data_IF_296719585014
#
_entry.id   IF_296719585014
#
_cell.length_a   1.000
_cell.length_b   1.000
_cell.length_c   1.000
_cell.angle_alpha   90.00
_cell.angle_beta   90.00
_cell.angle_gamma   90.00
#
_symmetry.space_group_name_H-M   'P 1'
#
loop_
_entity.id
_entity.type
_entity.pdbx_description
1 polymer ?
#
# COMPACT_ATOMS: atom_id res chain seq x y z
N UNK A 1 19.40 -22.70 32.03
CA UNK A 1 19.99 -21.70 30.69
C UNK A 1 19.71 -21.79 29.30
N UNK A 2 18.30 -21.81 29.14
CA UNK A 2 17.75 -21.67 27.77
C UNK A 2 18.89 -21.04 26.64
N UNK A 3 19.64 -20.99 25.57
CA UNK A 3 20.54 -20.08 25.25
C UNK A 3 19.59 -19.95 24.45
N UNK A 4 18.65 -18.11 24.41
CA UNK A 4 18.34 -17.68 23.51
C UNK A 4 18.76 -17.57 22.17
N UNK A 5 18.35 -19.11 21.12
CA UNK A 5 18.82 -18.18 19.62
C UNK A 5 18.85 -16.51 19.68
N UNK A 6 19.50 -16.38 18.87
CA UNK A 6 19.40 -14.68 18.61
C UNK A 6 18.50 -15.11 17.22
N UNK A 7 17.55 -13.90 16.95
CA UNK A 7 16.29 -14.04 16.37
C UNK A 7 16.89 -13.78 14.84
N UNK A 8 16.52 -14.29 13.54
CA UNK A 8 17.12 -14.25 12.36
C UNK A 8 16.83 -12.44 12.08
N UNK A 9 17.75 -12.17 11.09
CA UNK A 9 18.00 -11.03 11.14
C UNK A 9 17.61 -10.36 9.65
N UNK A 10 17.02 -9.12 9.62
CA UNK A 10 16.20 -9.12 8.20
C UNK A 10 17.75 -8.58 7.52
N UNK A 11 17.71 -8.39 6.27
CA UNK A 11 18.66 -7.63 5.43
C UNK A 11 18.36 -6.56 4.51
N UNK A 12 17.58 -5.56 4.47
CA UNK A 12 16.85 -4.63 3.77
C UNK A 12 18.17 -4.77 2.91
N UNK A 13 17.86 -4.42 1.11
CA UNK A 13 16.19 -5.37 0.86
C UNK A 13 15.81 -5.93 1.21
N UNK A 14 15.21 -7.05 1.24
CA UNK A 14 14.45 -8.13 1.26
C UNK A 14 14.15 -9.05 0.02
N UNK A 15 14.10 -8.28 -0.73
CA UNK A 15 14.20 -8.49 -2.49
C UNK A 15 14.53 -7.39 -3.39
N UNK A 16 15.73 -7.69 -3.78
CA UNK A 16 16.22 -6.97 -4.81
C UNK A 16 16.35 -6.05 -5.57
N UNK A 17 15.01 -7.21 -6.66
CA UNK A 17 14.79 -6.78 -8.09
C UNK A 17 13.65 -5.64 -8.16
N UNK A 18 13.32 -5.34 -9.28
CA UNK A 18 11.82 -3.86 -8.56
C UNK A 18 10.34 -5.20 -8.51
N UNK A 19 10.18 -4.46 -7.42
CA UNK A 19 8.51 -4.85 -6.38
C UNK A 19 8.50 -3.64 -5.72
N UNK A 20 7.46 -2.82 -6.54
CA UNK A 20 6.38 -2.07 -6.35
C UNK A 20 5.25 -2.33 -5.07
N UNK A 21 4.66 -1.16 -4.35
CA UNK A 21 3.58 -1.33 -3.53
C UNK A 21 3.43 -2.67 -2.83
N UNK A 22 4.23 -3.48 -2.43
CA UNK A 22 4.15 -4.75 -1.23
C UNK A 22 3.01 -5.03 -0.57
N UNK A 23 2.89 -6.28 -1.05
CA UNK A 23 1.38 -6.65 0.48
C UNK A 23 2.13 -8.08 0.43
N UNK A 24 1.75 -8.19 1.94
CA UNK A 24 2.24 -9.40 2.46
C UNK A 24 1.07 -10.12 3.17
N UNK A 25 0.82 -11.29 3.05
CA UNK A 25 -0.04 -12.12 3.12
C UNK A 25 -0.01 -13.53 3.58
N UNK A 26 -0.18 -14.35 4.68
CA UNK A 26 0.17 -15.97 5.19
C UNK A 26 -1.09 -16.82 4.96
N UNK A 27 -0.86 -18.21 4.04
CA UNK A 27 -1.76 -18.77 3.70
C UNK A 27 -1.02 -20.08 3.85
N UNK A 28 -1.59 -21.34 4.82
CA UNK A 28 -1.30 -22.40 5.09
C UNK A 28 0.52 -22.30 5.72
N UNK A 29 0.71 -21.62 6.41
CA UNK A 29 2.00 -21.63 7.01
C UNK A 29 2.76 -20.87 6.56
N UNK A 30 2.62 -20.54 4.52
CA UNK A 30 3.80 -19.76 3.90
C UNK A 30 2.95 -18.07 3.96
N UNK A 31 4.55 -17.58 4.02
CA UNK A 31 4.47 -16.31 3.77
C UNK A 31 4.37 -16.09 1.78
N UNK A 32 3.38 -15.35 1.46
CA UNK A 32 3.57 -14.73 0.20
C UNK A 32 3.17 -13.10 -0.12
N UNK A 33 4.25 -12.31 -0.71
CA UNK A 33 4.00 -11.27 -1.02
C UNK A 33 3.78 -11.00 -2.60
N UNK A 34 3.32 -9.86 -2.77
CA UNK A 34 2.41 -9.56 -4.10
C UNK A 34 2.76 -7.98 -4.18
N UNK A 35 3.07 -7.50 -5.70
CA UNK A 35 3.52 -5.95 -5.64
C UNK A 35 3.33 -5.75 -7.33
N UNK A 36 3.52 -4.14 -6.99
CA UNK A 36 3.73 -3.62 -8.67
C UNK A 36 5.19 -4.14 -9.49
N UNK A 37 5.27 -4.73 -10.58
CA UNK A 37 6.25 -5.50 -11.09
C UNK A 37 6.84 -3.95 -11.91
N UNK A 38 7.98 -4.16 -12.85
CA UNK A 38 8.28 -3.14 -13.72
C UNK A 38 7.85 -3.03 -15.10
N UNK A 39 7.42 -4.05 -14.84
CA UNK A 39 6.59 -4.34 -16.70
C UNK A 39 4.69 -3.44 -16.64
N UNK A 40 4.45 -3.46 -15.40
CA UNK A 40 3.26 -3.18 -14.56
C UNK A 40 3.33 -1.56 -14.71
N UNK A 41 4.08 -1.31 -13.92
CA UNK A 41 4.57 0.22 -13.63
C UNK A 41 4.76 1.32 -14.99
N UNK A 42 5.71 0.38 -15.96
CA UNK A 42 5.89 0.93 -17.25
C UNK A 42 4.55 0.61 -18.30
N UNK A 43 3.41 0.17 -18.01
CA UNK A 43 2.73 0.15 -19.08
C UNK A 43 2.78 -0.93 -19.94
N UNK A 44 3.61 -2.35 -19.93
CA UNK A 44 4.47 -2.74 -21.32
C UNK A 44 4.34 -4.43 -20.87
N UNK A 45 2.55 -4.60 -19.89
CA UNK A 45 2.41 -6.12 -19.85
C UNK A 45 1.84 -6.58 -20.87
N UNK A 46 2.67 -8.20 -20.90
CA UNK A 46 1.81 -9.34 -21.48
C UNK A 46 1.38 -10.35 -20.79
N UNK A 47 0.79 -11.44 -21.16
CA UNK A 47 0.72 -12.20 -20.81
C UNK A 47 -0.33 -12.05 -18.64
N UNK A 48 0.43 -13.08 -17.80
CA UNK A 48 -0.15 -12.51 -16.34
C UNK A 48 0.93 -11.40 -15.86
N UNK A 49 -0.05 -10.85 -15.02
CA UNK A 49 0.54 -9.74 -14.14
C UNK A 49 0.76 -9.70 -12.69
N UNK A 50 1.46 -8.81 -12.29
CA UNK A 50 2.17 -9.06 -10.58
C UNK A 50 2.84 -10.18 -10.19
N UNK A 51 3.75 -9.79 -9.84
CA UNK A 51 4.57 -11.00 -9.65
C UNK A 51 4.20 -11.24 -8.22
N UNK A 52 4.62 -12.38 -7.70
CA UNK A 52 4.25 -13.10 -6.42
C UNK A 52 5.91 -13.91 -6.02
N UNK A 53 6.00 -13.31 -4.48
CA UNK A 53 7.16 -14.01 -4.11
C UNK A 53 6.43 -14.78 -2.91
N UNK A 54 7.24 -15.97 -2.39
CA UNK A 54 6.90 -16.82 -1.64
C UNK A 54 7.99 -16.76 -0.21
N UNK A 55 8.23 -17.15 1.05
CA UNK A 55 9.04 -17.25 1.98
C UNK A 55 8.12 -18.17 3.08
N UNK A 56 9.11 -19.34 3.55
CA UNK A 56 8.68 -20.14 4.35
C UNK A 56 9.01 -19.37 6.12
N UNK A 57 9.64 -18.79 5.92
CA UNK A 57 10.78 -17.69 7.05
C UNK A 57 10.65 -16.69 7.37
N UNK A 58 9.84 -15.83 6.70
CA UNK A 58 9.67 -14.45 6.82
C UNK A 58 11.41 -13.42 6.03
N UNK A 59 11.72 -13.77 5.80
CA UNK A 59 13.56 -13.91 5.38
C UNK A 59 14.05 -13.70 4.45
N UNK A 60 13.35 -15.19 3.60
CA UNK A 60 14.52 -15.58 2.49
C UNK A 60 13.24 -15.70 1.48
N UNK A 61 12.78 -14.91 0.41
CA UNK A 61 12.00 -14.33 -0.70
C UNK A 61 12.48 -15.30 -1.95
N UNK A 62 11.45 -15.54 -2.47
CA UNK A 62 11.75 -16.52 -3.79
C UNK A 62 10.68 -16.54 -4.93
N UNK A 63 11.11 -15.75 -6.00
CA UNK A 63 10.17 -15.21 -7.46
C UNK A 63 9.41 -16.82 -7.84
N UNK A 64 8.03 -16.64 -7.48
CA UNK A 64 6.93 -17.64 -8.52
C UNK A 64 6.34 -16.93 -9.43
N UNK A 65 5.69 -17.11 -9.80
CA UNK A 65 4.68 -16.77 -11.24
C UNK A 65 3.72 -15.90 -11.03
N UNK A 66 3.59 -15.16 -12.34
CA UNK A 66 2.39 -13.50 -12.03
C UNK A 66 1.19 -14.50 -11.84
N UNK A 67 0.11 -13.74 -10.57
CA UNK A 67 -0.37 -14.20 -9.96
C UNK A 67 -2.39 -13.69 -11.62
N UNK A 68 -2.17 -12.47 -11.72
CA UNK A 68 -3.19 -11.99 -12.37
C UNK A 68 -3.72 -12.56 -13.91
N UNK A 69 -4.25 -12.93 -14.17
CA UNK A 69 -4.46 -13.63 -15.81
C UNK A 69 -5.25 -11.70 -16.71
N UNK A 70 -3.80 -11.26 -17.09
CA UNK A 70 -4.49 -10.11 -18.17
C UNK A 70 -5.71 -10.09 -18.54
N UNK A 71 -6.63 -8.80 -17.81
CA UNK A 71 -8.21 -8.93 -18.08
C UNK A 71 -8.31 -8.12 -19.29
N UNK A 72 -9.42 -7.57 -19.98
CA UNK A 72 -9.73 -6.66 -21.56
C UNK A 72 -8.53 -6.00 -21.59
N UNK A 73 -8.28 -5.63 -23.19
CA UNK A 73 -7.01 -4.78 -23.38
C UNK A 73 -7.51 -2.83 -22.55
N UNK A 74 -8.80 -2.89 -23.27
CA UNK A 74 -9.74 -1.50 -22.99
C UNK A 74 -9.20 -1.26 -21.28
N UNK A 75 -8.99 -1.91 -20.66
CA UNK A 75 -9.10 -1.58 -19.10
C UNK A 75 -7.57 -0.44 -18.76
N UNK A 76 -6.81 -0.98 -19.84
CA UNK A 76 -5.31 -0.26 -19.22
C UNK A 76 -4.26 -1.46 -19.92
N UNK A 77 -3.01 -0.51 -19.71
CA UNK A 77 -1.94 -1.33 -19.65
C UNK A 77 -0.98 -1.33 -18.35
N UNK A 78 -1.45 -0.18 -17.09
CA UNK A 78 -0.50 0.24 -16.15
C UNK A 78 -1.48 -0.34 -14.98
N UNK A 79 -1.24 -0.96 -14.17
CA UNK A 79 -1.54 -2.45 -13.08
C UNK A 79 -0.43 -1.75 -11.60
N UNK A 80 -1.50 -1.71 -10.68
CA UNK A 80 -1.01 -1.30 -9.60
C UNK A 80 -1.72 -1.28 -8.18
N UNK A 81 -0.71 -1.82 -7.32
CA UNK A 81 -1.03 -1.83 -5.92
C UNK A 81 -1.58 -3.14 -5.80
N UNK A 82 -1.42 -4.51 -5.94
CA UNK A 82 -2.38 -5.08 -5.46
C UNK A 82 -2.18 -5.50 -3.93
N UNK A 83 -3.41 -5.85 -3.74
CA UNK A 83 -3.16 -6.75 -2.43
C UNK A 83 -4.47 -7.75 -2.62
N UNK A 84 -4.20 -8.77 -1.86
CA UNK A 84 -4.44 -10.51 -1.38
C UNK A 84 -4.91 -10.75 -0.34
N UNK A 85 -6.48 -11.14 0.17
CA UNK A 85 -7.05 -11.13 1.25
C UNK A 85 -7.60 -12.61 0.92
N UNK A 86 -7.74 -13.92 2.05
CA UNK A 86 -8.72 -14.51 1.93
C UNK A 86 -9.88 -14.46 2.86
N UNK A 87 -10.60 -14.58 2.04
CA UNK A 87 -12.36 -15.20 2.76
C UNK A 87 -13.33 -16.11 2.49
N UNK A 88 -13.56 -16.80 3.15
CA UNK A 88 -14.20 -18.50 3.20
C UNK A 88 -12.70 -18.94 2.28
N UNK A 89 -13.41 -20.19 1.17
CA UNK A 89 -12.08 -21.18 0.53
C UNK A 89 -11.89 -20.26 -0.84
N UNK A 90 -11.32 -19.30 -0.63
CA UNK A 90 -11.21 -18.61 -1.90
C UNK A 90 -10.10 -16.60 -1.37
N UNK A 91 -9.18 -16.68 -2.56
CA UNK A 91 -8.74 -15.55 -2.33
C UNK A 91 -8.92 -14.27 -3.20
N UNK A 92 -9.54 -13.16 -2.83
CA UNK A 92 -9.23 -11.97 -3.43
C UNK A 92 -8.57 -10.92 -3.29
N UNK A 93 -7.82 -10.65 -4.89
CA UNK A 93 -7.31 -9.70 -5.15
C UNK A 93 -7.48 -8.46 -5.80
N UNK A 94 -7.27 -7.53 -4.89
CA UNK A 94 -8.04 -6.07 -5.39
C UNK A 94 -6.24 -5.53 -6.05
N UNK A 95 -6.74 -4.50 -7.23
CA UNK A 95 -6.04 -3.69 -7.59
C UNK A 95 -6.12 -2.86 -8.83
N UNK A 96 -5.32 -1.84 -9.11
CA UNK A 96 -5.98 -0.54 -9.80
C UNK A 96 -5.12 -0.70 -11.17
N UNK A 97 -6.05 -0.67 -12.11
CA UNK A 97 -5.26 -0.23 -13.79
C UNK A 97 -6.16 0.63 -14.18
N UNK A 98 -5.42 0.85 -15.25
CA UNK A 98 -5.47 2.49 -16.30
C UNK A 98 -4.60 2.66 -17.28
N UNK A 99 -4.70 3.86 -17.52
CA UNK A 99 -3.45 3.97 -19.01
C UNK A 99 -2.66 5.39 -18.69
N UNK A 100 -1.60 5.28 -17.96
CA UNK A 100 -0.55 5.85 -17.50
C UNK A 100 -1.37 6.61 -15.47
N UNK A 101 -1.08 7.71 -15.42
CA UNK A 101 -1.84 8.42 -14.46
C UNK A 101 -3.20 8.70 -14.64
N UNK A 102 -4.28 8.30 -15.50
CA UNK A 102 -5.07 8.38 -16.15
C UNK A 102 -6.42 6.89 -15.88
N UNK A 103 -7.87 7.02 -15.05
CA UNK A 103 -9.11 6.14 -15.77
C UNK A 103 -8.51 5.22 -15.26
N UNK A 104 -7.74 5.49 -13.90
CA UNK A 104 -7.65 4.22 -13.46
C UNK A 104 -9.03 3.78 -12.51
N UNK A 105 -9.38 2.54 -12.50
CA UNK A 105 -10.37 1.46 -11.94
C UNK A 105 -9.77 0.78 -10.65
N UNK A 106 -10.64 0.51 -9.72
CA UNK A 106 -10.48 -0.08 -8.90
C UNK A 106 -11.11 -1.56 -9.25
N UNK A 107 -10.50 -2.94 -9.07
CA UNK A 107 -10.97 -4.26 -9.88
C UNK A 107 -10.49 -5.09 -8.61
N UNK A 108 -11.39 -6.07 -8.76
CA UNK A 108 -11.21 -7.49 -8.03
C UNK A 108 -10.89 -8.45 -9.02
N UNK A 109 -10.12 -9.52 -8.55
CA UNK A 109 -10.05 -11.03 -8.89
C UNK A 109 -10.11 -11.65 -8.16
N UNK A 110 -10.43 -13.46 -8.48
CA UNK A 110 -10.77 -14.30 -7.72
C UNK A 110 -9.81 -15.50 -7.98
N UNK A 111 -9.27 -16.22 -7.01
CA UNK A 111 -8.61 -17.43 -6.78
C UNK A 111 -9.18 -18.37 -5.99
N UNK A 112 -9.26 -19.93 -6.45
CA UNK A 112 -9.08 -20.75 -4.93
C UNK A 112 -8.04 -20.89 -4.97
N UNK A 113 -6.65 -20.26 -5.06
CA UNK A 113 -5.50 -20.71 -5.02
C UNK A 113 -4.42 -19.56 -4.50
N UNK A 114 -3.80 -19.04 -2.86
CA UNK A 114 -3.26 -18.13 -3.22
C UNK A 114 -2.24 -17.71 -3.92
N UNK A 115 -1.62 -18.37 -4.94
CA UNK A 115 -0.82 -17.74 -6.25
C UNK A 115 -1.74 -17.86 -7.04
N UNK A 116 -2.82 -17.63 -7.36
CA UNK A 116 -3.76 -17.93 -8.74
C UNK A 116 -3.80 -19.26 -9.24
N UNK A 117 -4.05 -18.79 -10.61
CA UNK A 117 -4.38 -17.64 -11.03
C UNK A 117 -5.82 -17.09 -10.98
N UNK A 118 -5.58 -15.47 -10.38
CA UNK A 118 -6.94 -14.55 -10.70
C UNK A 118 -7.65 -14.57 -11.73
N UNK A 119 -8.58 -14.53 -11.75
CA UNK A 119 -9.41 -14.47 -12.94
C UNK A 119 -10.56 -12.66 -12.51
N UNK A 120 -10.31 -11.74 -13.46
CA UNK A 120 -11.04 -10.48 -12.67
C UNK A 120 -12.56 -10.75 -13.20
N UNK A 121 -13.08 -10.28 -11.92
CA UNK A 121 -14.86 -9.81 -12.06
C UNK A 121 -15.24 -9.54 -12.99
N UNK A 122 -15.04 -8.68 -13.87
CA UNK A 122 -15.65 -8.14 -14.85
C UNK A 122 -16.02 -6.81 -15.13
N UNK A 123 -16.18 -6.49 -13.07
CA UNK A 123 -16.50 -5.23 -12.81
C UNK A 123 -15.41 -4.13 -12.11
N UNK A 124 -15.73 -2.67 -12.29
CA UNK A 124 -15.50 -1.58 -11.21
C UNK A 124 -15.69 -2.15 -10.15
N UNK A 125 -14.99 -1.75 -8.83
CA UNK A 125 -16.01 -1.16 -7.71
C UNK A 125 -16.51 0.04 -7.47
N UNK A 126 -16.10 1.17 -8.15
CA UNK A 126 -16.89 2.21 -8.34
C UNK A 126 -17.13 2.58 -10.04
N UNK A 127 -18.17 3.00 -10.04
CA UNK A 127 -18.74 3.76 -11.03
C UNK A 127 -17.46 4.84 -11.59
N UNK A 128 -16.92 4.02 -13.08
CA UNK A 128 -15.83 5.50 -13.70
C UNK A 128 -16.11 6.39 -14.13
N UNK A 129 -17.63 6.90 -14.39
CA UNK A 129 -18.33 8.04 -14.68
C UNK A 129 -18.38 9.18 -13.77
N UNK A 130 -18.21 8.41 -12.53
CA UNK A 130 -18.51 9.59 -11.68
C UNK A 130 -17.46 9.50 -10.53
N UNK A 131 -16.59 8.50 -10.81
CA UNK A 131 -15.12 8.64 -10.38
C UNK A 131 -14.13 7.90 -11.25
N UNK A 132 -13.48 9.03 -11.91
CA UNK A 132 -12.55 8.78 -13.69
C UNK A 132 -11.18 8.11 -12.75
N UNK A 133 -10.77 8.54 -11.52
CA UNK A 133 -9.51 7.94 -11.11
C UNK A 133 -9.52 7.42 -9.95
N UNK A 134 -9.54 5.87 -9.31
CA UNK A 134 -9.07 5.58 -7.53
C UNK A 134 -8.25 4.13 -8.11
N UNK A 135 -7.34 4.38 -6.98
CA UNK A 135 -5.97 3.51 -6.62
C UNK A 135 -6.06 3.13 -5.18
N UNK A 136 -5.23 1.97 -5.34
CA UNK A 136 -5.01 1.66 -3.74
C UNK A 136 -5.48 0.93 -2.97
N UNK A 137 -6.48 -0.13 -3.28
CA UNK A 137 -7.75 -0.78 -2.79
C UNK A 137 -6.96 -1.87 -1.54
N UNK A 138 -7.15 -0.99 -0.65
CA UNK A 138 -7.21 -1.91 1.06
C UNK A 138 -8.46 -2.36 1.13
N UNK A 139 -8.46 -3.30 1.59
CA UNK A 139 -9.48 -4.04 1.96
C UNK A 139 -9.58 -4.05 3.16
N UNK A 140 -10.11 -4.04 4.39
CA UNK A 140 -10.12 -4.60 6.11
C UNK A 140 -11.13 -4.61 6.57
N UNK A 141 -11.13 -6.27 7.57
CA UNK A 141 -12.34 -6.49 8.29
C UNK A 141 -11.81 -6.13 9.59
N UNK A 142 -12.83 -5.64 10.39
CA UNK A 142 -13.12 -5.09 11.44
C UNK A 142 -13.47 -6.26 12.32
N UNK A 143 -13.64 -6.56 13.91
CA UNK A 143 -13.70 -7.04 14.89
C UNK A 143 -15.18 -7.66 14.80
N UNK A 144 -16.08 -6.89 14.06
CA UNK A 144 -17.56 -7.13 14.38
C UNK A 144 -17.35 -8.26 12.65
N UNK A 145 -16.88 -8.56 11.95
CA UNK A 145 -16.69 -8.54 10.91
C UNK A 145 -16.90 -8.45 9.52
N UNK A 146 -17.52 -7.25 9.74
CA UNK A 146 -17.60 -6.23 8.70
C UNK A 146 -16.63 -5.67 7.84
N UNK A 147 -16.28 -5.68 6.48
CA UNK A 147 -15.55 -5.33 5.53
C UNK A 147 -16.06 -4.02 5.23
N UNK A 148 -14.61 -3.46 4.89
CA UNK A 148 -14.79 -1.92 4.69
C UNK A 148 -13.03 -1.95 3.78
N UNK A 149 -13.37 -1.04 2.85
CA UNK A 149 -12.39 -0.37 1.59
C UNK A 149 -11.94 0.61 1.89
N UNK A 150 -10.85 1.00 1.91
CA UNK A 150 -10.27 1.96 1.44
C UNK A 150 -9.13 2.24 0.47
N UNK A 151 -9.37 3.15 0.03
CA UNK A 151 -8.96 3.38 -1.25
C UNK A 151 -8.09 5.29 -1.34
N UNK A 152 -7.49 5.53 -2.68
CA UNK A 152 -7.54 6.87 -3.12
C UNK A 152 -8.15 7.51 -4.11
N UNK A 153 -8.43 7.88 -4.22
CA UNK A 153 -9.27 9.06 -5.40
C UNK A 153 -8.58 10.45 -5.38
N UNK A 154 -9.26 10.98 -6.42
CA UNK A 154 -8.91 12.40 -6.79
C UNK A 154 -10.06 13.25 -6.12
N UNK A 155 -9.55 14.72 -6.04
CA UNK A 155 -10.06 15.94 -5.57
C UNK A 155 -9.88 17.23 -6.25
N UNK A 156 -10.54 17.91 -7.06
CA UNK A 156 -10.27 18.95 -8.05
C UNK A 156 -10.56 20.06 -7.03
N UNK A 157 -11.41 20.16 -5.93
CA UNK A 157 -11.33 21.65 -4.91
C UNK A 157 -10.23 21.76 -4.09
N UNK A 158 -9.86 23.11 -3.56
CA UNK A 158 -9.22 23.45 -2.82
C UNK A 158 -9.83 24.26 -1.47
N UNK A 159 -9.64 23.94 -0.26
CA UNK A 159 -10.68 24.51 0.47
C UNK A 159 -9.56 25.31 2.00
N UNK A 160 -9.35 26.16 2.60
CA UNK A 160 -8.53 26.40 3.63
C UNK A 160 -8.00 25.25 4.35
N UNK A 161 -8.28 23.78 4.38
CA UNK A 161 -8.33 22.90 5.22
C UNK A 161 -7.42 21.63 4.49
N UNK A 162 -7.93 21.85 3.07
CA UNK A 162 -7.62 20.46 2.06
C UNK A 162 -6.82 20.99 0.51
N UNK A 163 -5.81 20.43 0.29
CA UNK A 163 -5.36 20.66 -1.13
C UNK A 163 -6.22 19.87 -2.39
N UNK A 164 -5.61 20.68 -3.46
CA UNK A 164 -6.36 19.53 -5.01
C UNK A 164 -5.36 18.56 -4.90
N UNK A 165 -5.78 17.28 -4.77
CA UNK A 165 -4.82 15.62 -5.40
C UNK A 165 -5.37 14.36 -4.84
N UNK A 166 -4.99 13.40 -4.87
CA UNK A 166 -5.29 12.27 -4.32
C UNK A 166 -5.54 12.37 -2.95
N UNK A 167 -6.36 11.81 -2.71
CA UNK A 167 -7.00 12.13 -1.43
C UNK A 167 -7.75 10.29 -0.95
N UNK A 168 -7.79 10.12 0.59
CA UNK A 168 -8.15 9.00 0.76
C UNK A 168 -9.93 8.65 1.62
N UNK A 169 -9.95 7.54 1.16
CA UNK A 169 -11.53 7.08 1.52
C UNK A 169 -11.73 6.29 2.29
N UNK A 170 -13.15 5.60 2.45
CA UNK A 170 -13.58 4.57 2.75
C UNK A 170 -14.79 4.01 2.93
N UNK A 171 -15.13 3.14 2.36
CA UNK A 171 -16.34 2.36 2.27
C UNK A 171 -17.04 1.73 2.79
N UNK A 172 -17.89 1.28 2.98
CA UNK A 172 -18.58 -0.16 4.03
C UNK A 172 -18.72 -1.06 2.76
N UNK A 173 -17.97 -2.65 2.93
CA UNK A 173 -18.44 -3.33 1.67
C UNK A 173 -19.92 -4.28 1.63
N UNK A 174 -20.42 -4.32 0.82
CA UNK A 174 -21.55 -5.09 0.87
C UNK A 174 -21.21 -6.70 0.65
N UNK A 175 -20.20 -6.94 -0.43
CA UNK A 175 -19.58 -8.29 -0.12
C UNK A 175 -17.82 -7.99 -0.72
N UNK A 176 -17.47 -8.96 -0.90
CA UNK A 176 -15.71 -8.85 -1.37
C UNK A 176 -16.14 -8.31 -2.73
N UNK A 177 -17.07 -8.09 -3.54
CA UNK A 177 -16.43 -7.88 -5.18
C UNK A 177 -17.78 -6.27 -5.46
N UNK A 178 -18.35 -6.08 -4.47
CA UNK A 178 -19.23 -4.91 -3.87
C UNK A 178 -19.40 -3.89 -2.41
N UNK A 179 -19.17 -2.34 -2.89
CA UNK A 179 -19.26 -1.66 -2.12
C UNK A 179 -20.87 -1.02 -2.04
N UNK A 180 -21.04 -0.62 -0.83
CA UNK A 180 -22.69 -0.23 0.01
C UNK A 180 -22.72 1.43 -1.08
N UNK A 181 -21.96 2.46 -1.01
CA UNK A 181 -22.03 3.45 -1.56
C UNK A 181 -20.63 3.90 -1.99
N UNK A 182 -19.66 5.15 -2.48
CA UNK A 182 -18.55 5.34 -2.71
C UNK A 182 -17.70 5.59 -1.29
N UNK A 183 -18.45 5.74 -0.18
CA UNK A 183 -18.35 5.99 1.12
C UNK A 183 -17.84 7.41 1.55
N UNK A 184 -17.08 7.52 2.21
CA UNK A 184 -16.56 8.82 2.69
C UNK A 184 -14.69 9.16 2.77
N UNK A 185 -14.20 10.61 2.96
CA UNK A 185 -13.00 11.01 3.16
C UNK A 185 -12.48 10.60 4.31
N UNK A 186 -11.74 9.79 4.34
CA UNK A 186 -10.65 9.56 5.72
C UNK A 186 -9.43 10.80 5.82
N UNK A 187 -8.92 11.38 4.95
CA UNK A 187 -8.44 12.40 4.95
C UNK A 187 -7.61 13.14 3.93
N UNK A 188 -7.59 14.25 3.32
CA UNK A 188 -7.28 15.12 2.60
C UNK A 188 -5.96 15.97 2.83
N UNK A 189 -5.04 15.68 1.50
CA UNK A 189 -3.92 16.34 2.19
C UNK A 189 -3.78 17.44 2.38
N UNK A 190 -3.20 18.68 3.45
CA UNK A 190 -3.21 19.44 4.67
C UNK A 190 -1.30 20.47 4.78
N UNK A 191 -0.68 19.31 4.02
CA UNK A 191 0.86 19.74 4.77
C UNK A 191 1.64 19.94 2.81
N UNK A 192 2.34 20.97 3.01
CA UNK A 192 3.28 20.80 1.84
C UNK A 192 4.14 19.99 1.37
N UNK A 193 4.48 19.02 2.48
CA UNK A 193 5.27 17.57 1.68
C UNK A 193 4.62 16.94 1.55
N UNK A 194 3.18 17.08 1.36
CA UNK A 194 2.63 16.43 0.93
C UNK A 194 2.38 16.09 -0.59
N UNK A 195 3.24 17.58 -1.44
CA UNK A 195 3.34 17.37 -3.26
C UNK A 195 3.87 17.03 -3.58
N UNK A 196 3.31 16.34 -4.34
CA UNK A 196 3.79 15.43 -5.83
C UNK A 196 4.32 16.19 -6.41
N UNK A 197 3.94 17.15 -6.92
CA UNK A 197 3.95 18.36 -7.90
C UNK A 197 3.69 19.68 -8.14
N UNK A 198 4.74 20.59 -8.20
CA UNK A 198 3.98 22.17 -7.85
C UNK A 198 3.58 22.21 -9.70
N UNK A 199 2.71 22.95 -10.20
CA UNK A 199 2.10 23.13 -11.48
C UNK A 199 1.94 22.36 -12.55
N UNK A 200 1.62 21.34 -11.74
CA UNK A 200 0.89 20.00 -12.40
C UNK A 200 -0.36 20.43 -13.61
N UNK A 201 -0.06 20.01 -15.04
CA UNK A 201 -1.66 19.86 -15.65
C UNK A 201 -1.87 19.13 -15.39
N UNK A 202 -3.08 19.05 -15.43
CA UNK A 202 -4.26 17.84 -14.97
C UNK A 202 -5.56 18.25 -14.51
N UNK A 203 -6.79 17.43 -16.02
CA UNK A 203 -8.18 18.04 -15.33
C UNK A 203 -8.82 19.34 -15.92
N UNK A 204 -7.83 19.57 -17.41
CA UNK A 204 -7.88 21.01 -18.14
C UNK A 204 -7.24 22.12 -17.39
N UNK A 205 -6.70 22.54 -16.00
CA UNK A 205 -6.33 23.39 -15.33
C UNK A 205 -4.43 22.77 -14.85
N UNK A 206 -4.40 24.29 -14.14
CA UNK A 206 -2.66 23.52 -13.42
C UNK A 206 -3.23 23.68 -12.00
N UNK A 207 -2.19 23.18 -11.53
CA UNK A 207 -2.58 22.76 -9.94
C UNK A 207 -1.30 22.10 -8.89
N UNK A 208 -1.40 23.14 -7.92
CA UNK A 208 -0.43 21.94 -6.98
C UNK A 208 -0.96 21.15 -6.52
N UNK A 209 -0.11 19.60 -7.24
CA UNK A 209 -1.05 18.78 -6.80
C UNK A 209 -0.43 18.09 -5.88
N UNK A 210 -1.06 17.42 -4.50
CA UNK A 210 -1.14 16.76 -3.21
C UNK A 210 -1.32 15.00 -4.14
N UNK A 211 -0.49 14.32 -3.07
CA UNK A 211 -0.57 12.96 -2.87
C UNK A 211 -0.94 12.21 -1.74
N UNK A 212 -2.04 11.50 -1.45
CA UNK A 212 -1.89 11.13 -0.19
C UNK A 212 -2.52 9.66 -1.20
N UNK A 213 -1.72 8.40 -0.53
CA UNK A 213 -1.80 7.23 -1.31
C UNK A 213 -2.00 5.55 -0.22
N UNK A 214 -1.68 4.39 -1.21
CA UNK A 214 -1.45 3.53 -0.42
C UNK A 214 -1.80 3.31 0.97
N UNK A 215 -3.17 3.51 1.12
CA UNK A 215 -3.82 3.50 2.65
C UNK A 215 -3.65 2.46 3.57
N UNK A 216 -3.35 1.77 4.38
CA UNK A 216 -2.97 0.91 5.26
C UNK A 216 -3.67 0.73 6.43
N UNK A 217 -4.77 0.13 6.86
CA UNK A 217 -5.55 0.26 8.50
C UNK A 217 -4.80 -1.06 9.52
N UNK A 218 -4.70 -0.63 10.78
CA UNK A 218 -4.38 -0.93 11.40
C UNK A 218 -5.20 -0.67 13.13
N UNK A 219 -5.74 -1.61 13.44
CA UNK A 219 -6.60 -1.63 14.65
C UNK A 219 -5.81 -1.83 15.64
N UNK A 220 -5.24 -0.56 16.86
CA UNK A 220 -4.52 -0.81 17.89
C UNK A 220 -4.71 -0.41 19.16
N UNK A 221 -5.21 -0.81 20.11
CA UNK A 221 -5.74 -0.15 21.31
C UNK A 221 -7.09 0.10 21.04
N UNK A 222 -7.96 -0.55 19.98
CA UNK A 222 -9.36 0.12 20.41
C UNK A 222 -9.64 1.03 19.35
N UNK A 223 -8.22 1.71 18.57
CA UNK A 223 -8.16 2.86 17.48
C UNK A 223 -7.94 2.51 16.40
N UNK A 224 -8.18 2.94 15.37
CA UNK A 224 -7.99 2.69 13.93
C UNK A 224 -7.12 3.75 13.41
N UNK A 225 -5.85 3.34 13.23
CA UNK A 225 -4.22 3.68 12.85
C UNK A 225 -4.79 3.79 10.35
N UNK A 226 -4.68 4.76 10.00
CA UNK A 226 -4.84 4.59 9.04
C UNK A 226 -3.45 5.39 8.44
N UNK A 227 -2.35 4.29 8.04
CA UNK A 227 -0.95 4.27 7.15
C UNK A 227 -1.15 5.20 6.45
N UNK A 228 -0.81 5.93 5.17
CA UNK A 228 -0.75 6.16 4.15
C UNK A 228 0.64 7.01 3.58
N UNK A 229 1.38 7.13 2.08
CA UNK A 229 2.18 7.77 1.82
C UNK A 229 1.89 8.88 1.31
N UNK A 230 2.46 9.75 1.30
CA UNK A 230 2.33 10.97 0.73
C UNK A 230 4.07 11.76 -0.26
N UNK A 231 3.58 12.94 -0.71
CA UNK A 231 4.97 13.20 -1.52
C UNK A 231 4.99 12.79 -3.07
N UNK A 232 6.13 12.94 -3.50
CA UNK A 232 6.36 11.97 -4.55
C UNK A 232 7.09 11.04 -4.50
N UNK A 233 6.47 9.77 -5.31
CA UNK A 233 7.14 8.37 -5.37
C UNK A 233 8.58 8.29 -6.18
N UNK A 234 7.96 8.98 -6.89
CA UNK A 234 9.57 9.31 -8.68
C UNK A 234 11.10 10.00 -7.11
N UNK A 235 10.85 10.38 -6.11
CA UNK A 235 12.24 11.00 -5.51
C UNK A 235 12.24 10.58 -3.79
N UNK A 236 13.20 11.89 -3.18
CA UNK A 236 13.25 11.40 -1.80
C UNK A 236 12.17 12.43 -1.24
N UNK A 237 10.95 12.64 -1.44
CA UNK A 237 9.90 13.72 -1.22
C UNK A 237 8.67 12.57 -0.23
N UNK A 238 9.43 11.32 -0.99
CA UNK A 238 8.16 10.07 -0.76
C UNK A 238 8.04 9.88 0.81
N UNK A 239 7.22 9.53 1.31
CA UNK A 239 7.02 8.74 2.54
C UNK A 239 5.93 8.51 3.36
N UNK A 240 5.92 7.80 4.26
CA UNK A 240 4.77 7.50 5.37
C UNK A 240 4.71 7.75 6.55
N UNK A 241 3.13 8.48 6.53
CA UNK A 241 2.58 9.24 7.72
C UNK A 241 1.64 8.47 8.13
N UNK A 242 0.31 8.33 9.04
CA UNK A 242 -0.52 8.24 9.39
C UNK A 242 -1.43 9.18 10.24
N UNK A 243 -3.05 8.98 10.03
CA UNK A 243 -4.19 9.51 10.93
C UNK A 243 -4.81 8.33 11.51
N UNK A 244 -5.40 8.95 12.87
CA UNK A 244 -6.18 7.79 13.43
C UNK A 244 -7.64 8.54 13.46
N UNK A 245 -8.61 7.77 14.50
CA UNK A 245 -9.73 7.50 14.36
C UNK A 245 -10.57 6.58 15.86
N UNK A 246 -11.33 6.94 16.29
CA UNK A 246 -11.68 6.17 16.84
C UNK A 246 -12.92 4.87 16.54
N UNK A 247 -13.45 5.52 15.17
CA UNK A 247 -14.15 4.29 14.44
C UNK A 247 -13.61 4.66 12.99
N UNK A 248 -14.10 2.97 12.43
CA UNK A 248 -13.43 2.88 11.45
C UNK A 248 -13.82 3.47 9.97
N UNK A 249 -15.08 4.31 10.13
CA UNK A 249 -15.31 5.42 9.02
C UNK A 249 -15.31 6.59 9.57
N UNK A 250 -14.41 6.67 10.50
CA UNK A 250 -13.85 8.19 11.32
C UNK A 250 -14.78 8.73 12.03
N UNK A 251 -14.67 9.96 12.42
CA UNK A 251 -13.67 11.09 11.72
C UNK A 251 -11.98 10.79 11.88
N UNK A 252 -11.04 10.53 10.96
CA UNK A 252 -9.54 10.71 10.65
C UNK A 252 -9.20 11.79 11.52
N UNK A 253 -8.09 12.00 12.21
CA UNK A 253 -7.50 13.23 12.41
C UNK A 253 -6.14 13.17 12.30
N UNK A 254 -5.47 14.03 11.70
CA UNK A 254 -3.58 13.45 10.94
C UNK A 254 -3.07 14.94 12.20
N UNK A 255 -2.29 14.38 12.65
CA UNK A 255 -1.52 14.93 13.86
C UNK A 255 -0.01 15.48 13.51
N UNK A 256 0.10 15.04 12.32
CA UNK A 256 1.26 15.57 11.68
C UNK A 256 1.41 16.68 10.98
N UNK A 257 2.74 17.67 10.84
CA UNK A 257 2.88 18.87 10.51
C UNK A 257 3.84 18.76 9.32
N UNK A 258 4.37 20.21 8.78
CA UNK A 258 5.08 20.50 8.38
C UNK A 258 6.55 19.83 8.02
N UNK A 259 6.87 19.55 9.41
CA UNK A 259 8.43 18.56 9.48
C UNK A 259 8.37 17.30 8.90
N UNK A 260 7.67 16.83 7.85
CA UNK A 260 7.20 15.69 7.35
C UNK A 260 6.88 14.44 7.31
N UNK A 261 6.94 13.22 6.88
CA UNK A 261 5.94 12.28 7.66
C UNK A 261 6.63 11.61 8.31
N UNK A 262 5.91 10.90 9.72
CA UNK A 262 6.50 10.64 10.89
C UNK A 262 6.82 8.87 11.01
N UNK A 263 6.56 8.37 10.10
CA UNK A 263 6.95 7.00 10.16
C UNK A 263 8.17 6.55 9.36
N UNK A 264 8.02 6.92 7.99
CA UNK A 264 9.05 6.63 7.00
C UNK A 264 9.39 7.90 6.18
N UNK A 265 10.67 7.96 6.21
CA UNK A 265 11.37 9.02 5.35
C UNK A 265 12.32 8.53 4.50
N UNK A 266 13.04 9.26 3.88
CA UNK A 266 14.14 9.29 3.02
C UNK A 266 15.32 9.30 4.25
N UNK A 267 16.60 8.63 4.28
CA UNK A 267 17.82 8.61 4.84
C UNK A 267 18.91 8.89 3.97
N UNK A 268 19.42 9.97 3.79
CA UNK A 268 19.97 10.67 3.22
C UNK A 268 21.64 9.91 2.41
N UNK A 269 21.85 8.96 1.24
CA UNK A 269 23.02 8.38 1.39
C UNK A 269 22.38 6.84 1.47
N UNK A 270 21.46 6.40 1.97
CA UNK A 270 21.13 4.97 2.56
C UNK A 270 19.76 4.94 1.94
N UNK A 271 18.74 5.31 1.72
CA UNK A 271 17.44 4.98 1.12
C UNK A 271 16.16 6.10 0.67
N UNK A 272 15.95 5.98 -0.09
CA UNK A 272 15.35 7.07 -1.09
C UNK A 272 13.98 7.00 -1.44
N UNK A 273 13.17 7.70 -0.79
CA UNK A 273 11.80 7.60 -1.00
C UNK A 273 11.12 6.03 -0.79
N UNK A 274 11.29 5.86 0.33
CA UNK A 274 10.20 4.73 1.14
C UNK A 274 9.10 4.98 1.29
N UNK A 275 8.02 4.54 0.91
CA UNK A 275 6.96 4.17 1.10
C UNK A 275 6.19 3.08 0.14
N UNK A 276 4.42 3.58 0.48
CA UNK A 276 3.39 2.13 0.21
C UNK A 276 3.52 1.01 0.86
N UNK A 277 3.08 1.33 2.11
CA UNK A 277 3.68 0.29 3.47
C UNK A 277 2.19 -0.90 3.69
N UNK A 278 2.71 -2.03 3.77
CA UNK A 278 1.50 -2.89 4.09
C UNK A 278 2.24 -3.30 5.52
N UNK A 279 1.43 -3.84 6.81
CA UNK A 279 1.63 -4.63 7.50
C UNK A 279 1.41 -5.80 8.26
N UNK A 280 2.43 -6.74 8.51
CA UNK A 280 2.30 -7.79 8.80
C UNK A 280 2.83 -8.07 10.37
N UNK A 281 2.01 -9.31 10.93
CA UNK A 281 2.35 -9.75 12.26
C UNK A 281 3.35 -11.11 12.13
N UNK A 282 4.26 -10.79 13.08
CA UNK A 282 5.36 -11.93 12.78
C UNK A 282 4.47 -13.64 13.86
N UNK A 283 4.62 -14.61 13.47
CA UNK A 283 4.17 -15.40 13.85
C UNK A 283 4.09 -15.91 15.21
N UNK A 284 4.82 -14.80 15.60
CA UNK A 284 4.81 -14.92 17.57
C UNK A 284 3.06 -14.08 17.93
N UNK A 285 2.31 -13.71 16.84
CA UNK A 285 1.65 -12.43 16.87
C UNK A 285 1.15 -11.34 17.78
N UNK A 286 2.91 -11.22 18.27
CA UNK A 286 3.09 -9.54 19.29
C UNK A 286 4.00 -8.90 18.18
N UNK A 287 4.57 -9.05 17.39
CA UNK A 287 5.94 -8.60 16.54
C UNK A 287 5.25 -7.62 15.31
N UNK A 288 4.54 -6.32 14.64
CA UNK A 288 4.15 -5.90 13.60
C UNK A 288 5.75 -5.44 12.97
N UNK A 289 5.87 -5.75 11.61
CA UNK A 289 6.34 -5.41 10.40
C UNK A 289 5.84 -4.30 9.54
N UNK A 290 6.73 -2.94 9.38
CA UNK A 290 6.26 -2.86 8.12
C UNK A 290 6.39 -2.94 6.77
N UNK A 291 6.08 -3.53 5.85
CA UNK A 291 6.78 -3.92 4.66
C UNK A 291 6.54 -2.63 3.86
N UNK A 292 7.36 -2.30 3.09
CA UNK A 292 7.22 -0.76 2.26
C UNK A 292 8.30 -0.77 1.00
N UNK A 293 8.06 -0.57 0.00
CA UNK A 293 9.18 -0.10 -1.23
C UNK A 293 10.02 0.96 -1.24
N UNK A 294 11.82 0.71 -1.65
CA UNK A 294 12.24 2.00 -1.83
C UNK A 294 12.86 1.95 -2.70
N UNK A 295 13.64 3.23 -3.40
CA UNK A 295 14.30 3.24 -4.40
C UNK A 295 15.67 2.30 -3.83
N UNK A 296 16.49 1.70 -5.05
CA UNK A 296 17.72 1.49 -5.00
C UNK A 296 18.82 2.79 -4.78
N UNK A 297 20.07 2.83 -4.71
CA UNK A 297 20.85 4.10 -4.48
C UNK A 297 21.22 4.25 -5.83
N UNK A 298 20.54 4.22 -7.25
CA UNK A 298 21.13 4.61 -8.60
C UNK A 298 20.11 4.83 -9.07
N UNK A 299 18.43 4.75 -7.88
CA UNK A 299 17.16 5.22 -8.34
C UNK A 299 16.73 4.42 -9.73
N UNK A 300 16.89 2.93 -10.28
CA UNK A 300 16.39 2.23 -11.14
C UNK A 300 15.26 1.25 -10.92
N UNK A 301 15.51 0.73 -9.46
CA UNK A 301 14.42 -0.56 -8.82
C UNK A 301 13.66 0.37 -7.52
N UNK A 302 12.32 -0.01 -7.29
CA UNK A 302 11.34 0.09 -6.19
C UNK A 302 11.81 -1.18 -5.79
N UNK A 303 12.45 -1.28 -4.95
CA UNK A 303 12.78 -2.83 -3.90
C UNK A 303 11.91 -2.92 -2.84
N UNK A 304 11.69 -4.25 -2.30
CA UNK A 304 11.03 -4.54 -0.48
C UNK A 304 11.78 -4.18 0.02
N UNK A 305 11.34 -3.64 0.85
CA UNK A 305 11.94 -3.53 2.10
C UNK A 305 11.03 -4.05 3.31
N UNK A 306 11.75 -4.50 4.50
CA UNK A 306 10.77 -5.30 5.91
C UNK A 306 11.27 -4.86 7.17
N UNK A 307 11.25 -3.97 8.14
CA UNK A 307 11.27 -3.08 8.65
C UNK A 307 10.61 -3.10 10.55
N UNK A 308 10.60 -3.39 11.55
CA UNK A 308 9.78 -3.34 12.62
C UNK A 308 9.76 -1.88 12.62
N UNK A 309 8.07 -1.99 13.29
CA UNK A 309 6.97 -1.49 13.55
C UNK A 309 6.85 -1.48 15.18
N UNK A 310 7.20 -0.23 15.80
CA UNK A 310 6.86 -0.17 17.10
C UNK A 310 4.99 0.43 17.35
N UNK A 311 5.33 0.26 18.59
CA UNK A 311 3.80 0.96 18.87
C UNK A 311 4.19 1.72 20.39
N UNK A 312 4.40 2.89 20.40
CA UNK A 312 4.84 3.29 21.10
C UNK A 312 3.42 5.16 21.94
N UNK A 313 3.81 5.28 23.20
CA UNK A 313 2.87 6.37 23.75
C UNK A 313 2.18 7.47 22.65
N UNK A 314 3.48 8.04 22.11
CA UNK A 314 3.33 9.48 20.82
C UNK A 314 2.57 8.54 19.33
N UNK A 315 2.43 7.39 19.09
CA UNK A 315 2.27 6.34 18.04
C UNK A 315 3.01 5.42 17.90
N UNK A 316 2.74 4.72 16.27
CA UNK A 316 2.90 4.35 15.58
C UNK A 316 4.62 4.86 15.02
N UNK A 317 5.86 3.72 15.40
CA UNK A 317 7.21 3.92 14.86
C UNK A 317 7.96 3.37 13.69
N UNK A 318 8.46 3.26 13.00
CA UNK A 318 9.47 2.27 12.34
C UNK A 318 10.81 2.17 12.91
N UNK A 319 11.33 1.16 13.54
CA UNK A 319 12.76 1.33 13.67
C UNK A 319 13.51 1.52 12.27
N UNK A 320 13.38 1.47 11.04
CA UNK A 320 14.04 2.09 9.65
C UNK A 320 13.57 3.23 9.53
N UNK A 321 13.74 3.67 7.98
CA UNK A 321 14.21 2.57 7.47
C UNK A 321 15.55 1.92 7.05
N UNK A 322 16.14 0.48 7.28
CA UNK A 322 17.21 0.39 7.06
C UNK A 322 17.94 -0.10 5.92
N UNK A 323 18.88 -0.27 5.70
CA UNK A 323 19.84 -0.79 4.36
C UNK A 323 20.80 -1.27 4.81
N UNK A 324 20.93 -2.72 4.51
CA UNK A 324 22.49 -3.83 4.73
C UNK A 324 22.78 -4.08 5.63
N UNK A 325 22.45 -3.18 6.43
CA UNK A 325 22.38 -3.77 8.21
C UNK A 325 21.25 -4.87 8.37
N UNK A 326 21.50 -5.79 9.37
CA UNK A 326 20.98 -6.76 10.37
C UNK A 326 20.40 -5.51 11.30
N UNK A 327 19.10 -5.92 12.09
CA UNK A 327 18.83 -5.32 13.18
C UNK A 327 19.52 -6.35 14.32
N UNK A 328 20.36 -6.22 15.28
CA UNK A 328 20.73 -6.25 16.67
C UNK A 328 19.63 -6.26 17.31
N UNK A 329 18.92 -7.22 17.56
CA UNK A 329 17.88 -7.35 19.21
C UNK A 329 18.58 -6.44 19.87
N UNK A 330 18.59 -5.34 20.50
CA UNK A 330 18.88 -5.14 21.53
C UNK A 330 18.15 -5.50 22.66
N UNK A 331 19.20 -6.71 23.29
CA UNK A 331 18.57 -6.87 24.63
C UNK A 331 17.96 -6.56 25.54
#
# INVERSE_FOLDING_TARGET
METVQPKPVHQNPVYGSYFADPYIWKSGGIYYAIGTGELEARGEVRGKIFPVLQSEDFLHWTLGDSALVRPEESLGAHFWAPEVVPHGDRFFLYYSVGHGDKNHQLRVAISDSPLGPYHDTGKSLLDPERCPFAIDAHPFQDDDGQWYLFYARDFLDVTPQARAGTALMVARMKSMTELEDEGRVVMRAQHDWQRFQANRSMYGKVWDWHTLEGPFVRKHEGRYYCFYSGGRWENDTYGVDYCVAESVLGPYLDEGNEAGPRVLRTVPGQVIGPGHNSIVTEPDGETDYLVYHAWDREMKARQMFIDRLVWTPEGPRCEGPTWGSAFNART
#
